data_IF_766821428662
#
_entry.id   IF_766821428662
#
_cell.length_a   1.000
_cell.length_b   1.000
_cell.length_c   1.000
_cell.angle_alpha   90.00
_cell.angle_beta   90.00
_cell.angle_gamma   90.00
#
_symmetry.space_group_name_H-M   'P 1'
#
loop_
_entity.id
_entity.type
_entity.pdbx_description
1 polymer ?
#
# COMPACT_ATOMS: atom_id res chain seq x y z
N UNK A 1 6.85 1.40 4.37
CA UNK A 1 6.87 0.80 3.14
C UNK A 1 5.44 0.94 3.00
N UNK A 2 5.34 1.26 1.59
CA UNK A 2 3.77 1.35 0.99
C UNK A 2 3.33 0.66 -0.38
N UNK A 3 2.17 0.46 -0.09
CA UNK A 3 1.20 -0.39 -1.58
C UNK A 3 1.64 0.72 -2.54
N UNK A 4 1.96 -0.22 -3.90
CA UNK A 4 1.94 0.61 -5.52
C UNK A 4 0.53 0.09 -6.11
N UNK A 5 -0.78 -0.05 -5.50
CA UNK A 5 -1.83 -0.69 -6.28
C UNK A 5 -2.97 0.02 -6.32
N UNK A 6 -2.75 0.97 -6.08
CA UNK A 6 -4.03 2.15 -5.66
C UNK A 6 -4.31 2.53 -7.30
N UNK A 7 -5.86 2.28 -7.33
CA UNK A 7 -6.52 2.48 -8.74
C UNK A 7 -7.48 3.95 -9.00
N UNK A 8 -7.62 4.37 -7.42
CA UNK A 8 -8.47 5.20 -7.54
C UNK A 8 -8.76 7.00 -7.83
N UNK A 9 -9.70 7.33 -8.30
CA UNK A 9 -9.50 8.96 -8.18
C UNK A 9 -8.26 9.66 -8.78
N UNK A 10 -7.63 10.78 -7.82
CA UNK A 10 -5.96 11.04 -9.08
C UNK A 10 -5.52 9.93 -9.04
N UNK A 11 -4.54 9.32 -8.21
CA UNK A 11 -3.59 8.35 -8.16
C UNK A 11 -3.57 7.72 -9.43
N UNK A 12 -5.02 7.18 -9.91
CA UNK A 12 -5.27 6.18 -11.11
C UNK A 12 -5.41 6.68 -11.81
N UNK A 13 -5.68 8.35 -12.46
CA UNK A 13 -5.50 8.93 -13.53
C UNK A 13 -4.41 9.23 -13.83
N UNK A 14 -3.37 9.66 -12.78
CA UNK A 14 -1.63 9.74 -13.09
C UNK A 14 -1.12 8.78 -13.88
N UNK A 15 -1.51 8.16 -12.97
CA UNK A 15 -0.56 6.16 -13.51
C UNK A 15 -1.28 6.06 -14.92
N UNK A 16 -2.88 6.25 -15.39
CA UNK A 16 -3.28 5.82 -16.47
C UNK A 16 -2.61 6.74 -17.34
N UNK A 17 -2.34 7.92 -17.07
CA UNK A 17 -2.21 9.36 -18.41
C UNK A 17 -0.54 8.81 -18.40
N UNK A 18 0.73 8.59 -17.50
CA UNK A 18 2.01 8.57 -17.31
C UNK A 18 2.48 7.18 -17.41
N UNK A 19 1.97 6.87 -16.92
CA UNK A 19 2.58 5.15 -16.68
C UNK A 19 3.15 4.74 -14.96
N UNK A 20 2.99 5.63 -14.40
CA UNK A 20 3.80 6.78 -13.39
C UNK A 20 2.79 5.56 -12.12
N UNK A 21 4.17 4.97 -10.69
CA UNK A 21 3.83 4.39 -10.00
C UNK A 21 2.56 5.23 -9.48
N UNK A 22 1.26 4.76 -8.64
CA UNK A 22 0.04 5.38 -8.07
C UNK A 22 0.84 6.05 -6.67
N UNK A 23 0.53 7.54 -6.74
CA UNK A 23 1.11 8.30 -5.68
C UNK A 23 0.64 8.11 -4.64
N UNK A 24 -0.72 8.13 -4.50
CA UNK A 24 -2.00 8.13 -3.53
C UNK A 24 -1.14 7.96 -1.97
N UNK A 25 -1.10 6.67 -1.60
CA UNK A 25 -0.85 5.90 -0.74
C UNK A 25 0.60 6.33 -0.38
N UNK A 26 1.43 6.45 -0.90
CA UNK A 26 2.96 6.89 -0.87
C UNK A 26 3.05 8.62 -0.59
N UNK A 27 2.13 9.04 -1.19
CA UNK A 27 1.84 10.88 -0.73
C UNK A 27 1.31 10.46 0.85
N UNK A 28 0.05 9.90 0.71
CA UNK A 28 -0.40 10.16 2.21
C UNK A 28 0.71 9.94 3.39
N UNK A 29 1.43 8.97 3.22
CA UNK A 29 2.57 8.09 3.96
C UNK A 29 3.82 9.66 4.65
N UNK A 30 4.24 10.34 3.61
CA UNK A 30 4.53 11.50 2.94
C UNK A 30 4.38 12.33 4.32
N UNK A 31 3.14 12.67 3.92
CA UNK A 31 2.13 13.51 4.97
C UNK A 31 2.63 13.21 6.09
N UNK A 32 2.20 11.79 6.87
CA UNK A 32 2.25 11.88 8.13
C UNK A 32 3.46 11.87 8.79
N UNK A 33 4.57 11.70 7.57
CA UNK A 33 6.04 11.98 8.47
C UNK A 33 6.42 13.64 8.52
N UNK A 34 5.55 14.29 8.01
CA UNK A 34 5.88 15.47 8.36
C UNK A 34 5.71 16.23 10.04
N UNK A 35 6.91 16.64 9.94
CA UNK A 35 6.52 17.02 11.91
C UNK A 35 5.50 18.03 12.33
N UNK A 36 6.06 18.54 13.63
CA UNK A 36 4.60 19.51 14.06
C UNK A 36 5.38 20.65 14.36
N UNK A 37 6.45 21.27 13.15
CA UNK A 37 6.47 22.48 13.30
C UNK A 37 5.45 23.11 12.48
N UNK A 38 5.79 25.08 12.51
CA UNK A 38 5.04 25.49 11.60
C UNK A 38 4.94 25.17 9.97
N UNK A 39 6.44 25.24 9.46
CA UNK A 39 6.36 24.26 8.31
C UNK A 39 6.35 22.81 7.89
N UNK A 40 6.34 22.10 8.64
CA UNK A 40 6.31 20.78 8.40
C UNK A 40 4.17 20.39 8.53
N UNK A 41 3.72 21.20 9.52
CA UNK A 41 2.38 21.70 8.95
C UNK A 41 2.10 22.08 7.83
N UNK A 42 2.45 23.01 7.23
CA UNK A 42 2.07 23.93 6.22
C UNK A 42 2.11 22.83 4.89
N UNK A 43 3.47 22.14 5.11
CA UNK A 43 4.04 20.94 4.07
C UNK A 43 2.37 19.80 3.76
N UNK A 44 2.41 19.00 5.48
CA UNK A 44 1.24 18.07 5.44
C UNK A 44 -0.37 18.75 4.26
N UNK A 45 -0.78 19.80 4.91
CA UNK A 45 -1.65 20.31 4.92
C UNK A 45 -1.47 20.47 2.78
N UNK A 46 -0.05 21.19 2.29
CA UNK A 46 0.05 21.59 0.42
C UNK A 46 -0.04 19.61 0.04
N UNK A 47 0.52 18.96 0.83
CA UNK A 47 0.12 17.64 0.36
C UNK A 47 -0.79 16.97 0.08
N UNK A 48 -1.96 17.68 1.04
CA UNK A 48 -3.16 16.95 1.19
C UNK A 48 -4.23 17.69 0.66
N UNK A 49 -3.78 18.75 -0.04
CA UNK A 49 -4.63 19.81 -0.60
C UNK A 49 -5.19 19.47 -2.17
N UNK A 50 -6.46 19.15 -2.38
CA UNK A 50 -7.18 18.43 -3.79
C UNK A 50 -7.62 20.05 -4.36
N UNK A 51 -7.17 19.60 -5.34
CA UNK A 51 -8.01 21.54 -6.17
C UNK A 51 -9.69 20.90 -6.31
N UNK A 52 -10.52 22.11 -6.51
CA UNK A 52 -11.52 22.38 -6.32
C UNK A 52 -11.76 23.22 -7.64
N UNK A 53 -11.95 22.75 -8.99
CA UNK A 53 -12.38 23.60 -10.22
C UNK A 53 -13.44 22.93 -11.40
N UNK A 54 -13.32 23.65 -12.21
CA UNK A 54 -14.35 23.46 -13.38
C UNK A 54 -13.50 22.54 -14.66
N UNK A 55 -12.31 22.47 -14.41
CA UNK A 55 -11.52 21.64 -15.84
C UNK A 55 -10.48 20.37 -14.96
N UNK A 56 -9.65 19.71 -15.84
CA UNK A 56 -8.67 18.90 -15.67
C UNK A 56 -7.91 18.70 -14.22
N UNK A 57 -7.87 19.83 -14.06
CA UNK A 57 -7.07 19.71 -12.49
C UNK A 57 -8.17 19.24 -11.61
N UNK A 58 -9.42 19.34 -12.10
CA UNK A 58 -10.07 19.12 -10.62
C UNK A 58 -10.09 17.53 -10.00
N UNK A 59 -10.16 17.96 -8.61
CA UNK A 59 -9.44 16.44 -7.95
C UNK A 59 -8.29 16.12 -7.98
N UNK A 60 -7.37 16.59 -8.40
CA UNK A 60 -5.75 16.03 -8.28
C UNK A 60 -5.85 16.46 -7.00
N UNK A 61 -4.62 15.71 -6.14
CA UNK A 61 -3.93 15.92 -5.19
C UNK A 61 -2.67 17.05 -5.36
N UNK A 62 -2.22 18.25 -5.01
CA UNK A 62 -1.18 18.54 -5.07
C UNK A 62 -0.19 17.62 -4.81
N UNK A 63 -0.38 16.62 -3.78
CA UNK A 63 1.19 16.25 -3.56
C UNK A 63 1.43 15.12 -4.48
N UNK A 64 0.10 14.54 -5.23
CA UNK A 64 0.40 13.52 -6.09
C UNK A 64 1.09 13.98 -7.37
N UNK A 65 0.59 15.17 -8.08
CA UNK A 65 1.79 15.67 -9.49
C UNK A 65 2.70 16.37 -9.00
N UNK A 66 3.46 16.38 -7.52
CA UNK A 66 4.84 16.95 -7.36
C UNK A 66 5.14 15.71 -6.98
N UNK A 67 4.70 13.85 -6.57
CA UNK A 67 5.39 12.89 -6.71
C UNK A 67 5.68 12.61 -8.49
N UNK A 68 4.25 12.94 -8.80
CA UNK A 68 4.69 12.45 -10.95
C UNK A 68 5.83 13.20 -11.44
N UNK A 69 5.90 14.56 -10.73
CA UNK A 69 6.88 15.67 -11.83
C UNK A 69 8.50 15.03 -11.11
N UNK A 70 8.33 14.58 -9.26
CA UNK A 70 9.67 14.41 -9.44
C UNK A 70 10.22 13.02 -9.80
N UNK A 71 9.45 11.82 -10.01
CA UNK A 71 9.75 10.50 -10.66
C UNK A 71 10.22 10.90 -12.26
N UNK A 72 9.39 11.76 -12.68
CA UNK A 72 9.90 12.05 -14.14
C UNK A 72 10.93 12.66 -14.25
N UNK A 73 12.14 13.30 -13.24
CA UNK A 73 13.22 14.25 -13.41
C UNK A 73 14.22 13.38 -12.92
N UNK A 74 13.96 12.48 -11.58
CA UNK A 74 14.50 11.52 -10.35
C UNK A 74 15.16 9.75 -11.17
N UNK A 75 14.62 9.33 -12.19
CA UNK A 75 15.21 8.44 -12.59
C UNK A 75 14.70 6.82 -12.00
N UNK A 76 14.23 7.63 -10.67
CA UNK A 76 13.66 6.12 -10.24
C UNK A 76 12.88 6.25 -8.60
N UNK A 77 11.30 5.58 -8.33
CA UNK A 77 10.59 6.23 -7.35
C UNK A 77 10.62 6.58 -6.26
N UNK A 78 12.46 6.07 -5.67
CA UNK A 78 12.51 6.13 -4.53
C UNK A 78 13.60 7.16 -4.54
N UNK A 79 14.42 7.68 -6.01
CA UNK A 79 14.85 8.71 -5.53
C UNK A 79 14.15 10.31 -5.33
N UNK A 80 12.94 9.88 -6.51
CA UNK A 80 11.67 11.15 -6.19
C UNK A 80 11.49 11.19 -4.94
N UNK A 81 11.04 10.10 -4.37
CA UNK A 81 10.38 10.31 -2.48
C UNK A 81 11.55 10.68 -1.86
N UNK A 82 12.56 10.82 -2.20
CA UNK A 82 13.64 11.28 -1.27
C UNK A 82 14.03 12.64 -1.51
N UNK A 83 13.90 13.09 -2.84
CA UNK A 83 14.45 14.35 -3.10
C UNK A 83 13.08 15.02 -2.67
N UNK A 84 11.79 14.99 -2.78
CA UNK A 84 10.36 15.38 -2.04
C UNK A 84 10.48 15.50 -0.24
N UNK A 85 10.84 14.38 0.38
CA UNK A 85 11.35 14.56 1.55
C UNK A 85 12.04 15.13 2.08
N UNK A 86 13.41 15.49 1.17
CA UNK A 86 14.55 16.46 1.88
C UNK A 86 13.35 18.03 1.22
N UNK A 87 12.92 18.26 0.68
CA UNK A 87 12.54 19.41 0.84
C UNK A 87 11.66 19.87 1.74
N UNK A 88 10.72 19.06 2.19
CA UNK A 88 9.34 19.07 3.21
C UNK A 88 10.28 18.92 4.68
N UNK A 89 11.30 18.39 4.61
CA UNK A 89 11.75 18.08 5.67
C UNK A 89 11.15 16.55 7.09
N UNK A 90 10.72 15.52 5.85
CA UNK A 90 10.26 14.62 6.90
C UNK A 90 11.59 13.77 7.58
N UNK A 91 10.45 13.20 8.99
CA UNK A 91 11.29 12.34 9.60
C UNK A 91 10.97 10.71 8.93
N UNK A 92 12.22 10.53 8.29
CA UNK A 92 12.14 8.55 8.27
C UNK A 92 11.95 8.71 6.71
N UNK A 93 11.81 7.90 6.41
CA UNK A 93 12.09 6.99 4.67
C UNK A 93 10.27 6.79 4.38
N UNK A 94 10.00 7.08 3.32
CA UNK A 94 8.70 6.46 2.62
C UNK A 94 9.43 5.80 1.73
N UNK A 95 9.04 4.10 1.16
CA UNK A 95 9.73 3.32 0.29
C UNK A 95 8.52 2.81 -0.52
N UNK A 96 8.33 2.55 -1.92
CA UNK A 96 7.32 2.30 -2.35
C UNK A 96 7.69 0.20 -2.27
N UNK A 97 7.06 -0.68 -2.43
CA UNK A 97 6.91 -2.03 -2.17
C UNK A 97 7.45 -2.48 -3.37
N UNK A 98 7.67 -1.88 -4.51
CA UNK A 98 8.41 -2.55 -5.16
C UNK A 98 8.48 -1.22 -6.27
N UNK A 99 9.42 -1.35 -7.33
CA UNK A 99 9.41 -0.79 -8.40
C UNK A 99 8.77 0.02 -9.51
N UNK A 100 7.83 -1.26 -9.96
CA UNK A 100 6.64 -0.74 -10.83
C UNK A 100 5.19 -0.90 -10.33
N UNK A 101 4.09 -0.48 -11.50
CA UNK A 101 2.85 -0.09 -10.77
C UNK A 101 2.03 -1.93 -10.61
N UNK A 102 1.33 -1.69 -9.57
CA UNK A 102 0.88 -3.75 -9.09
C UNK A 102 -1.03 -3.17 -10.02
N UNK A 103 -1.39 -4.64 -10.19
CA UNK A 103 -2.64 -4.74 -10.26
C UNK A 103 -3.29 -5.67 -9.09
N UNK A 104 -4.28 -5.23 -8.21
CA UNK A 104 -4.48 -6.37 -7.14
C UNK A 104 -6.00 -6.98 -8.11
N UNK A 105 -6.04 -8.02 -7.93
CA UNK A 105 -6.99 -9.14 -8.37
C UNK A 105 -7.35 -10.37 -7.43
N UNK A 106 -9.12 -10.32 -7.08
CA UNK A 106 -9.57 -11.16 -5.49
C UNK A 106 -10.57 -12.17 -6.43
N UNK A 107 -10.41 -13.67 -6.25
CA UNK A 107 -11.53 -14.26 -6.32
C UNK A 107 -12.30 -14.01 -4.99
N UNK A 108 -13.99 -14.15 -5.60
CA UNK A 108 -15.03 -13.34 -4.81
C UNK A 108 -16.18 -14.52 -4.58
N UNK A 109 -16.54 -15.25 -4.23
CA UNK A 109 -17.40 -15.75 -3.94
C UNK A 109 -19.12 -15.15 -3.66
N UNK A 110 -20.06 -15.18 -4.65
CA UNK A 110 -21.49 -14.42 -3.96
C UNK A 110 -22.02 -15.23 -4.49
N UNK A 111 -22.76 -15.78 -3.66
CA UNK A 111 -23.99 -16.98 -3.33
C UNK A 111 -23.42 -18.57 -3.95
N UNK A 112 -23.83 -18.93 -4.52
CA UNK A 112 -23.34 -19.63 -5.41
C UNK A 112 -22.64 -19.26 -6.96
N UNK A 113 -22.44 -18.12 -7.03
CA UNK A 113 -21.19 -17.76 -8.10
C UNK A 113 -19.75 -17.17 -7.65
N UNK A 114 -18.61 -17.66 -7.83
CA UNK A 114 -17.50 -17.02 -8.06
C UNK A 114 -17.17 -16.32 -9.37
N UNK A 115 -16.38 -14.85 -8.89
CA UNK A 115 -16.10 -13.74 -9.84
C UNK A 115 -14.88 -13.01 -9.40
N UNK A 116 -14.59 -12.93 -10.66
CA UNK A 116 -12.67 -11.92 -10.52
C UNK A 116 -12.82 -10.77 -10.32
N UNK A 117 -12.60 -10.18 -9.70
CA UNK A 117 -12.68 -8.73 -9.17
C UNK A 117 -11.10 -8.28 -9.20
N UNK A 118 -11.04 -7.47 -10.39
CA UNK A 118 -9.64 -6.69 -10.73
C UNK A 118 -10.01 -5.24 -10.18
N UNK A 119 -8.71 -4.51 -9.65
CA UNK A 119 -9.03 -3.02 -9.17
C UNK A 119 -8.50 -3.18 -7.91
N UNK A 120 -7.72 -2.44 -7.10
CA UNK A 120 -7.55 -1.83 -5.89
C UNK A 120 -8.66 -1.09 -5.09
N UNK A 121 -9.42 -0.43 -5.89
CA UNK A 121 -10.70 0.43 -5.20
C UNK A 121 -12.01 -0.25 -5.33
N UNK A 122 -11.68 -1.51 -6.60
CA UNK A 122 -13.04 -2.61 -6.58
C UNK A 122 -12.92 -3.64 -5.36
N UNK A 123 -12.11 -4.22 -5.14
CA UNK A 123 -11.56 -5.25 -4.07
C UNK A 123 -12.20 -5.04 -3.09
N UNK A 124 -11.88 -3.44 -2.83
CA UNK A 124 -11.50 -2.72 -1.15
C UNK A 124 -13.26 -2.81 -0.97
N UNK A 125 -14.33 -2.48 -1.47
CA UNK A 125 -15.32 -2.22 -1.52
C UNK A 125 -16.13 -3.76 -2.15
N UNK A 126 -15.69 -4.91 -1.97
CA UNK A 126 -16.51 -5.97 -2.84
C UNK A 126 -17.17 -6.65 -1.84
N UNK A 127 -18.44 -6.66 -2.32
CA UNK A 127 -19.70 -7.59 -1.24
C UNK A 127 -18.83 -9.10 -1.42
N UNK A 128 -19.29 -9.80 -1.19
CA UNK A 128 -18.88 -11.27 -0.79
C UNK A 128 -18.05 -12.11 -0.36
N UNK A 129 -17.25 -13.05 -0.21
CA UNK A 129 -16.33 -13.46 0.47
C UNK A 129 -15.11 -13.90 -0.78
N UNK A 130 -13.55 -12.89 0.00
CA UNK A 130 -12.77 -13.19 -0.93
C UNK A 130 -11.95 -13.98 -0.72
N UNK A 131 -11.29 -15.20 -1.41
CA UNK A 131 -11.03 -16.49 -1.34
C UNK A 131 -9.82 -16.43 -1.25
N UNK A 132 -9.58 -16.14 -2.48
CA UNK A 132 -7.61 -15.37 -2.85
C UNK A 132 -7.44 -13.79 -3.52
N UNK A 133 -6.73 -13.45 -2.99
CA UNK A 133 -6.07 -12.46 -3.56
C UNK A 133 -4.73 -12.22 -4.19
N UNK A 134 -4.17 -11.54 -5.83
CA UNK A 134 -2.73 -11.90 -6.07
C UNK A 134 -2.69 -10.46 -6.85
N UNK A 135 -1.41 -10.13 -7.23
CA UNK A 135 -0.71 -9.07 -7.34
C UNK A 135 -0.75 -9.64 -9.04
N UNK A 136 -0.61 -8.71 -10.01
CA UNK A 136 0.05 -8.51 -11.14
C UNK A 136 0.77 -7.27 -11.73
N UNK A 137 2.03 -7.89 -12.34
CA UNK A 137 2.95 -9.12 -12.08
C UNK A 137 2.82 -9.84 -11.07
N UNK A 138 2.95 -11.05 -11.08
CA UNK A 138 3.19 -11.69 -9.28
C UNK A 138 4.52 -11.86 -9.16
N UNK A 139 5.70 -11.41 -9.92
CA UNK A 139 6.93 -11.10 -9.69
C UNK A 139 7.52 -9.82 -10.15
N UNK A 140 7.14 -8.56 -9.15
CA UNK A 140 7.08 -7.52 -9.42
C UNK A 140 8.93 -7.31 -9.55
N UNK A 141 9.62 -6.17 -9.89
CA UNK A 141 10.61 -5.52 -10.43
C UNK A 141 10.68 -4.94 -8.73
N UNK A 142 11.66 -5.28 -8.18
CA UNK A 142 11.97 -4.59 -6.32
C UNK A 142 12.30 -3.64 -6.49
N UNK A 143 12.82 -2.62 -5.45
CA UNK A 143 13.44 -1.70 -4.75
C UNK A 143 14.22 -2.18 -4.50
N UNK A 144 15.74 -2.15 -4.12
CA UNK A 144 16.83 -2.61 -3.66
C UNK A 144 16.61 -2.08 -2.11
N UNK A 145 16.46 -0.88 -2.01
CA UNK A 145 16.07 0.46 -0.91
C UNK A 145 15.34 -0.73 -0.04
N UNK A 146 14.06 -1.29 -0.26
CA UNK A 146 13.18 -1.47 -0.02
C UNK A 146 13.39 -3.16 0.76
N UNK A 147 14.22 -3.91 0.24
CA UNK A 147 15.02 -5.12 1.01
C UNK A 147 15.88 -5.15 1.72
N UNK A 148 16.38 -4.01 1.67
CA UNK A 148 18.01 -3.20 2.61
C UNK A 148 17.10 -2.57 4.22
N UNK A 149 15.69 -1.72 3.84
CA UNK A 149 15.02 -1.60 5.02
C UNK A 149 14.46 -2.55 5.69
N UNK A 150 14.50 -3.70 5.37
CA UNK A 150 13.43 -4.99 5.95
C UNK A 150 14.96 -5.15 6.92
N UNK A 151 15.96 -6.09 5.80
CA UNK A 151 17.27 -6.39 6.32
C UNK A 151 18.00 -5.52 7.63
N UNK A 152 17.91 -4.54 7.67
CA UNK A 152 17.94 -3.41 8.70
C UNK A 152 17.27 -3.36 9.76
N UNK A 153 15.92 -3.83 9.61
CA UNK A 153 15.14 -3.21 10.46
C UNK A 153 15.16 -4.44 11.76
N UNK A 154 15.12 -3.95 13.18
CA UNK A 154 14.69 -4.45 14.50
C UNK A 154 13.26 -4.82 14.46
N UNK A 155 12.72 -4.03 13.67
CA UNK A 155 10.87 -4.86 14.20
C UNK A 155 10.35 -4.44 12.39
N UNK A 156 9.71 -5.56 12.36
CA UNK A 156 8.70 -5.37 10.70
C UNK A 156 7.31 -5.09 11.83
N UNK A 157 6.55 -4.17 11.26
CA UNK A 157 5.46 -3.75 11.92
C UNK A 157 4.40 -4.08 10.00
N UNK A 158 3.61 -4.95 10.63
CA UNK A 158 2.34 -5.06 9.32
C UNK A 158 1.17 -4.79 9.91
N UNK A 159 0.90 -3.47 9.42
CA UNK A 159 -0.86 -2.34 9.51
C UNK A 159 -0.52 -1.59 10.40
N UNK A 160 -1.60 -0.76 11.02
CA UNK A 160 -3.13 -1.84 10.75
C UNK A 160 -3.46 -0.96 8.95
N UNK A 161 -4.20 -1.40 8.47
CA UNK A 161 -4.64 -1.13 7.25
C UNK A 161 -5.41 -2.31 6.83
N UNK A 162 -6.60 -2.30 5.30
CA UNK A 162 -6.89 -3.15 4.68
C UNK A 162 -6.58 -4.04 4.64
N UNK A 163 -7.19 -5.64 4.91
CA UNK A 163 -6.32 -6.64 4.99
C UNK A 163 -6.12 -7.04 3.33
N UNK A 164 -7.59 -7.09 2.71
CA UNK A 164 -6.89 -7.21 1.22
C UNK A 164 -6.13 -6.83 0.43
N UNK A 165 -6.38 -4.95 0.93
CA UNK A 165 -5.41 -3.79 0.05
C UNK A 165 -4.46 -3.00 0.18
N UNK A 166 -4.07 -3.27 1.75
CA UNK A 166 -2.53 -2.71 1.96
C UNK A 166 -1.75 -3.32 2.52
N UNK A 167 -2.36 -4.44 3.42
CA UNK A 167 -1.52 -5.45 4.20
C UNK A 167 -1.94 -7.05 3.69
N UNK A 168 -1.71 -7.88 3.14
CA UNK A 168 -2.12 -8.87 2.49
C UNK A 168 -0.94 -8.61 0.74
N UNK A 169 -1.04 -7.52 0.34
CA UNK A 169 -0.37 -7.45 -0.88
C UNK A 169 1.14 -7.14 -0.33
N UNK A 170 2.08 -7.01 0.53
CA UNK A 170 3.13 -6.98 0.81
C UNK A 170 3.49 -8.68 0.85
N UNK A 171 2.90 -9.39 1.04
CA UNK A 171 3.52 -11.11 1.24
C UNK A 171 2.68 -11.81 0.00
N UNK A 172 2.40 -11.26 -1.04
CA UNK A 172 1.86 -11.57 -2.34
C UNK A 172 3.05 -11.41 -3.24
N UNK A 173 3.99 -10.36 -3.30
CA UNK A 173 5.66 -10.12 -3.60
C UNK A 173 6.49 -11.67 -3.21
N UNK A 174 6.87 -12.35 -3.94
CA UNK A 174 7.66 -13.73 -3.40
C UNK A 174 8.49 -13.13 -2.20
N UNK A 175 9.61 -12.33 -3.07
CA UNK A 175 11.19 -11.23 -2.66
C UNK A 175 10.63 -10.93 -0.93
N UNK A 176 9.58 -10.32 -1.08
CA UNK A 176 8.80 -9.12 0.27
C UNK A 176 8.40 -10.30 0.93
N UNK A 177 7.78 -11.31 0.63
CA UNK A 177 7.29 -12.22 1.62
C UNK A 177 8.39 -12.97 2.45
N UNK A 178 9.94 -13.35 1.69
CA UNK A 178 10.38 -13.81 2.47
C UNK A 178 11.89 -12.75 3.14
N UNK A 179 11.71 -12.18 2.72
CA UNK A 179 12.43 -11.06 3.79
C UNK A 179 12.00 -10.62 5.05
N UNK A 180 10.38 -10.13 4.57
CA UNK A 180 9.73 -10.22 6.03
C UNK A 180 9.58 -11.48 6.84
N UNK A 181 9.50 -12.69 6.27
CA UNK A 181 9.71 -14.30 7.03
C UNK A 181 11.04 -14.41 7.74
N UNK A 182 12.08 -14.05 7.21
CA UNK A 182 13.32 -13.79 7.61
C UNK A 182 13.70 -12.95 9.17
N UNK A 183 12.87 -11.78 8.97
CA UNK A 183 12.94 -10.59 10.13
C UNK A 183 12.83 -10.88 10.94
N UNK A 184 13.67 -10.23 12.39
CA UNK A 184 13.77 -11.41 13.70
C UNK A 184 12.96 -10.59 14.35
N UNK A 185 12.19 -9.82 14.51
CA UNK A 185 10.71 -9.71 15.12
C UNK A 185 9.84 -8.72 14.11
N UNK A 186 8.23 -9.90 13.91
CA UNK A 186 6.91 -9.21 13.26
C UNK A 186 6.45 -8.59 14.04
N UNK A 187 5.56 -8.07 13.76
CA UNK A 187 4.43 -7.53 14.90
C UNK A 187 3.23 -7.25 13.57
N UNK A 188 2.11 -7.40 13.76
CA UNK A 188 1.34 -7.81 13.44
C UNK A 188 -0.10 -6.62 13.89
N UNK A 189 -0.34 -5.68 13.76
CA UNK A 189 -1.80 -4.64 13.94
C UNK A 189 -2.84 -5.07 13.33
N UNK A 190 -3.76 -5.42 14.30
CA UNK A 190 -5.03 -5.49 13.74
C UNK A 190 -5.97 -4.19 13.88
N UNK A 191 -7.16 -4.40 12.85
CA UNK A 191 -7.78 -3.46 12.68
C UNK A 191 -8.81 -3.62 14.17
N UNK A 192 -9.26 -2.33 14.83
CA UNK A 192 -10.09 -2.40 16.37
C UNK A 192 -11.77 -3.02 15.61
N UNK A 193 -12.01 -2.58 14.02
CA UNK A 193 -13.37 -2.58 13.17
C UNK A 193 -13.00 -3.87 12.06
N UNK A 194 -13.95 -5.02 12.00
CA UNK A 194 -14.12 -5.79 10.70
C UNK A 194 -14.12 -5.15 9.54
N UNK A 195 -13.56 -5.11 8.55
CA UNK A 195 -13.60 -4.38 7.48
C UNK A 195 -14.96 -4.94 6.70
N UNK A 196 -15.57 -4.90 6.17
CA UNK A 196 -17.10 -5.18 6.09
C UNK A 196 -17.23 -6.08 4.52
N UNK A 197 -16.17 -7.80 4.64
CA UNK A 197 -17.07 -8.39 3.93
C UNK A 197 -17.86 -9.12 4.97
N UNK A 198 -19.29 -8.55 4.93
CA UNK A 198 -20.30 -9.10 5.87
C UNK A 198 -20.09 -10.41 6.19
N UNK A 199 -19.74 -10.58 7.55
CA UNK A 199 -20.30 -12.08 8.54
C UNK A 199 -21.44 -12.11 8.99
N UNK A 200 -22.65 -12.60 8.11
CA UNK A 200 -23.86 -12.71 9.45
C UNK A 200 -23.29 -14.06 9.66
N UNK A 201 -23.47 -14.36 11.09
CA UNK A 201 -23.60 -15.32 12.07
C UNK A 201 -21.99 -16.47 11.94
N UNK A 202 -21.01 -16.24 12.85
CA UNK A 202 -20.42 -16.73 13.60
C UNK A 202 -19.55 -16.43 14.29
N UNK A 203 -19.07 -16.67 15.51
CA UNK A 203 -18.25 -16.43 17.02
C UNK A 203 -17.07 -15.67 16.40
N UNK A 204 -15.78 -15.43 17.15
CA UNK A 204 -14.69 -14.74 16.72
C UNK A 204 -13.87 -15.99 16.34
N UNK A 205 -13.81 -16.83 15.35
CA UNK A 205 -12.67 -17.58 14.70
C UNK A 205 -11.54 -16.85 14.26
N UNK A 206 -10.26 -16.61 15.00
CA UNK A 206 -9.35 -15.79 14.71
C UNK A 206 -8.81 -16.77 12.51
N UNK A 207 -8.82 -14.87 12.04
CA UNK A 207 -8.52 -14.99 10.75
C UNK A 207 -7.26 -15.91 10.37
N UNK A 208 -6.81 -17.09 10.83
CA UNK A 208 -5.50 -17.38 10.60
C UNK A 208 -5.61 -18.42 9.36
N UNK A 209 -7.01 -18.07 8.59
CA UNK A 209 -7.52 -19.16 7.68
C UNK A 209 -6.84 -18.96 6.40
N UNK A 210 -6.57 -17.61 6.00
CA UNK A 210 -5.51 -17.14 4.93
C UNK A 210 -4.15 -16.87 4.68
N UNK A 211 -3.89 -17.26 6.08
CA UNK A 211 -1.90 -17.28 5.76
C UNK A 211 -1.55 -18.23 4.97
N UNK A 212 -0.58 -17.49 3.58
CA UNK A 212 0.12 -19.31 3.74
C UNK A 212 0.84 -19.73 4.63
N UNK A 213 0.76 -21.14 3.95
CA UNK A 213 0.96 -22.35 5.49
C UNK A 213 2.50 -22.14 5.99
N UNK A 214 3.32 -21.36 5.22
CA UNK A 214 4.67 -21.33 5.84
C UNK A 214 4.57 -20.60 7.30
N UNK A 215 3.87 -18.75 7.02
CA UNK A 215 3.94 -18.45 8.61
C UNK A 215 3.33 -19.03 9.54
N UNK A 216 2.36 -20.19 9.42
CA UNK A 216 1.76 -20.38 10.46
C UNK A 216 2.55 -21.15 11.70
N UNK A 217 4.15 -21.87 11.27
CA UNK A 217 4.92 -22.42 11.42
C UNK A 217 5.62 -21.34 13.00
N UNK A 218 5.64 -20.09 12.95
CA UNK A 218 6.19 -19.27 14.19
C UNK A 218 5.57 -19.23 15.42
N UNK A 219 4.57 -19.88 15.32
CA UNK A 219 3.53 -19.39 16.69
C UNK A 219 3.72 -20.74 17.35
N UNK A 220 3.97 -22.00 17.06
CA UNK A 220 4.34 -23.26 17.59
C UNK A 220 5.74 -23.76 18.76
N UNK A 221 6.72 -22.90 18.87
CA UNK A 221 7.72 -23.29 19.82
C UNK A 221 8.15 -22.76 20.66
N UNK A 222 8.01 -23.50 21.95
CA UNK A 222 7.94 -22.94 23.87
C UNK A 222 7.69 -21.60 24.25
#
# INVERSE_FOLDING_TARGET
>A
MVTVADDGGSSGRLRSEMGVLPPGDLRMAMASLCDDTPRGRAWHDILQHRFTTNGDLDGHALGNLLLAAAWQHAGSAVAGLNQIGELIGVRGRVLPMVAEPLVIEADVTRGQAEIVVRGQSRVAVTSGRVSRVRLLPEDPEMCPETLEAIDAADWVVLGPGSWYTSVLPHLQVPRLREAIHAADHLALTLNLQQQEGRRTGSRPRTTYGSWPRSIRSCGSTS
#
